data_IF_230165044139
#
_entry.id   IF_230165044139
#
_cell.length_a   1.000
_cell.length_b   1.000
_cell.length_c   1.000
_cell.angle_alpha   90.00
_cell.angle_beta   90.00
_cell.angle_gamma   90.00
#
_symmetry.space_group_name_H-M   'P 1'
#
loop_
_entity.id
_entity.type
_entity.pdbx_description
1 polymer ?
#
# COMPACT_ATOMS: atom_id res chain seq x y z
N UNK A 1 -2.84 15.87 3.89
CA UNK A 1 -2.65 13.62 3.51
C UNK A 1 -4.37 13.54 3.20
N UNK A 2 -4.66 12.71 4.37
CA UNK A 2 -6.00 12.55 4.81
C UNK A 2 -7.34 13.06 3.81
N UNK A 3 -7.39 14.30 4.50
CA UNK A 3 -8.27 15.42 3.42
C UNK A 3 -8.03 15.02 1.84
N UNK A 4 -7.09 14.73 0.99
CA UNK A 4 -6.81 15.11 -0.31
C UNK A 4 -7.48 13.21 -0.83
N UNK A 5 -6.68 12.54 0.45
CA UNK A 5 -7.32 11.17 0.03
C UNK A 5 -8.76 10.84 -0.02
N UNK A 6 -9.52 11.41 1.00
CA UNK A 6 -10.76 11.46 1.29
C UNK A 6 -11.20 11.94 -0.06
N UNK A 7 -11.34 13.50 -0.18
CA UNK A 7 -11.90 13.46 -1.37
C UNK A 7 -11.77 12.96 -2.58
N UNK A 8 -10.40 12.74 -2.66
CA UNK A 8 -10.67 11.77 -4.20
C UNK A 8 -11.82 10.55 -3.91
N UNK A 9 -11.36 9.79 -2.57
CA UNK A 9 -12.05 8.70 -2.13
C UNK A 9 -13.77 9.43 -2.54
N UNK A 10 -13.93 10.74 -2.05
CA UNK A 10 -15.62 10.64 -2.46
C UNK A 10 -16.07 11.21 -3.96
N UNK A 11 -14.96 11.81 -4.81
CA UNK A 11 -15.05 12.35 -6.10
C UNK A 11 -15.55 10.69 -6.95
N UNK A 12 -14.59 10.15 -6.55
CA UNK A 12 -14.27 8.47 -7.74
C UNK A 12 -14.88 7.15 -6.81
N UNK A 13 -16.20 7.70 -5.42
CA UNK A 13 -16.87 6.85 -5.06
C UNK A 13 -17.56 5.90 -6.12
N UNK A 14 -17.64 4.38 -5.69
CA UNK A 14 -16.64 3.39 -5.05
C UNK A 14 -15.33 3.04 -5.40
N UNK A 15 -14.93 3.73 -6.78
CA UNK A 15 -13.94 3.41 -7.93
C UNK A 15 -14.44 2.70 -8.57
N UNK A 16 -13.60 2.74 -9.77
CA UNK A 16 -14.11 1.94 -11.04
C UNK A 16 -13.73 0.54 -10.59
N UNK A 17 -14.29 -0.40 -11.11
CA UNK A 17 -14.62 -1.96 -10.78
C UNK A 17 -14.36 -2.56 -12.24
N UNK A 18 -14.03 -3.18 -12.53
CA UNK A 18 -14.11 -4.56 -13.74
C UNK A 18 -14.75 -5.86 -12.65
N UNK A 19 -15.35 -6.79 -13.59
CA UNK A 19 -15.65 -7.84 -13.13
C UNK A 19 -14.87 -9.02 -12.07
N UNK A 20 -13.78 -8.87 -12.40
CA UNK A 20 -12.77 -10.08 -11.43
C UNK A 20 -12.79 -8.98 -9.82
N UNK A 21 -12.65 -7.86 -9.82
CA UNK A 21 -12.99 -7.15 -9.18
C UNK A 21 -14.59 -7.03 -8.18
N UNK A 22 -15.20 -7.18 -8.72
CA UNK A 22 -16.21 -7.17 -7.81
C UNK A 22 -16.89 -8.95 -7.64
N UNK A 23 -16.25 -9.77 -8.55
CA UNK A 23 -16.11 -10.67 -7.58
C UNK A 23 -15.12 -10.83 -6.30
N UNK A 24 -13.87 -10.48 -6.16
CA UNK A 24 -13.28 -10.37 -4.90
C UNK A 24 -13.98 -9.71 -3.98
N UNK A 25 -14.60 -8.13 -4.16
CA UNK A 25 -15.41 -7.91 -3.09
C UNK A 25 -16.51 -8.78 -3.00
N UNK A 26 -17.24 -9.94 -3.76
CA UNK A 26 -18.36 -10.32 -3.04
C UNK A 26 -17.40 -11.15 -2.28
N UNK A 27 -15.94 -12.23 -2.60
CA UNK A 27 -15.95 -13.12 -1.42
C UNK A 27 -15.59 -12.33 -0.26
N UNK A 28 -14.99 -10.81 -0.22
CA UNK A 28 -14.31 -10.13 1.03
C UNK A 28 -15.79 -9.98 1.78
N UNK A 29 -16.74 -9.65 1.21
CA UNK A 29 -18.13 -9.08 2.00
C UNK A 29 -18.52 -10.12 2.99
N UNK A 30 -18.63 -11.92 1.69
CA UNK A 30 -19.40 -12.85 2.24
C UNK A 30 -18.36 -14.18 3.04
N UNK A 31 -16.68 -13.52 3.23
CA UNK A 31 -16.24 -14.54 3.80
C UNK A 31 -15.90 -15.93 3.06
N UNK A 32 -16.05 -16.18 2.08
CA UNK A 32 -15.93 -17.12 1.47
C UNK A 32 -14.96 -16.56 0.20
N UNK A 33 -13.56 -17.63 0.21
CA UNK A 33 -12.80 -17.12 -0.39
C UNK A 33 -12.26 -18.31 -1.60
N UNK A 34 -12.34 -18.35 -2.91
CA UNK A 34 -13.16 -19.34 -3.76
C UNK A 34 -11.67 -18.92 -4.82
N UNK A 35 -11.36 -18.07 -5.24
CA UNK A 35 -9.65 -17.26 -5.49
C UNK A 35 -8.88 -17.69 -5.08
N UNK A 36 -7.93 -18.36 -5.59
CA UNK A 36 -6.45 -19.03 -5.08
C UNK A 36 -5.41 -18.00 -5.43
N UNK A 37 -5.56 -17.12 -6.20
CA UNK A 37 -4.97 -16.20 -6.43
C UNK A 37 -4.62 -14.92 -6.03
N UNK A 38 -5.64 -14.78 -4.94
CA UNK A 38 -5.37 -13.89 -3.73
C UNK A 38 -6.31 -13.74 -2.83
N UNK A 39 -6.51 -14.71 -2.12
CA UNK A 39 -7.06 -15.24 -0.92
C UNK A 39 -7.09 -14.07 0.15
N UNK A 40 -5.78 -13.24 0.43
CA UNK A 40 -5.12 -12.64 1.34
C UNK A 40 -5.66 -11.06 1.31
N UNK A 41 -5.65 -10.89 0.18
CA UNK A 41 -6.11 -8.91 -0.39
C UNK A 41 -7.39 -8.75 -0.20
N UNK A 42 -8.06 -10.05 -0.80
CA UNK A 42 -10.08 -10.49 -0.45
C UNK A 42 -9.96 -10.18 0.97
N UNK A 43 -9.51 -10.95 1.82
CA UNK A 43 -9.17 -10.87 3.19
C UNK A 43 -8.95 -9.39 4.22
N UNK A 44 -8.42 -8.74 3.15
CA UNK A 44 -7.67 -7.45 3.71
C UNK A 44 -8.77 -6.61 3.06
N UNK A 45 -9.52 -6.64 2.28
CA UNK A 45 -10.96 -5.90 1.90
C UNK A 45 -12.08 -6.56 2.73
N UNK A 46 -12.14 -7.64 3.43
CA UNK A 46 -13.27 -7.82 4.90
C UNK A 46 -12.93 -7.04 5.81
N UNK A 47 -11.37 -6.22 6.03
CA UNK A 47 -11.38 -4.74 6.61
C UNK A 47 -12.55 -4.16 7.43
N UNK A 48 -12.92 -3.06 6.00
CA UNK A 48 -14.09 -2.09 6.53
C UNK A 48 -15.80 -3.10 6.73
N UNK A 49 -16.06 -4.48 5.89
CA UNK A 49 -17.02 -5.16 6.35
C UNK A 49 -17.18 -5.44 7.68
N UNK A 50 -15.96 -6.25 8.62
CA UNK A 50 -15.99 -6.25 10.17
C UNK A 50 -16.13 -5.53 10.96
N UNK A 51 -15.85 -3.76 10.33
CA UNK A 51 -15.70 -2.38 11.14
C UNK A 51 -17.29 -2.53 10.55
N UNK A 52 -18.47 -3.06 9.72
CA UNK A 52 -19.96 -2.36 9.95
C UNK A 52 -19.82 -1.74 8.34
N UNK A 53 -18.87 -1.21 7.45
CA UNK A 53 -18.79 -0.35 7.25
C UNK A 53 -18.62 -1.40 5.68
N UNK A 54 -19.90 -1.28 5.06
CA UNK A 54 -20.28 -2.09 3.68
C UNK A 54 -20.60 -1.46 2.43
N UNK A 55 -19.05 -0.76 1.96
CA UNK A 55 -18.82 -0.09 0.83
C UNK A 55 -17.61 -0.15 0.22
N UNK A 56 -17.77 -0.81 -0.66
CA UNK A 56 -16.21 -0.93 -1.51
C UNK A 56 -15.02 0.57 -1.38
N UNK A 57 -16.13 1.65 -1.09
CA UNK A 57 -15.42 3.17 -1.04
C UNK A 57 -14.65 3.04 0.03
N UNK A 58 -14.38 2.31 0.92
CA UNK A 58 -13.38 2.29 1.66
C UNK A 58 -11.78 1.10 1.90
N UNK A 59 -12.31 0.38 0.53
CA UNK A 59 -10.96 -0.11 -0.17
C UNK A 59 -10.30 0.47 -0.86
N UNK A 60 -11.22 1.60 -1.40
CA UNK A 60 -10.49 2.50 -2.25
C UNK A 60 -9.76 3.74 -1.33
N UNK A 61 -10.44 4.04 -0.35
CA UNK A 61 -9.71 5.24 0.59
C UNK A 61 -8.50 4.06 1.16
N UNK A 62 -8.57 2.92 1.54
CA UNK A 62 -7.44 1.92 1.83
C UNK A 62 -6.29 2.24 0.91
N UNK A 63 -6.77 1.73 -0.44
CA UNK A 63 -5.35 1.52 -1.73
C UNK A 63 -5.02 3.08 -1.52
N UNK A 64 -5.69 4.02 -1.81
CA UNK A 64 -4.97 5.73 -1.95
C UNK A 64 -4.66 6.08 -1.01
N UNK A 65 -4.73 5.92 0.38
CA UNK A 65 -3.91 6.01 1.88
C UNK A 65 -2.34 5.31 1.84
N UNK A 66 -2.57 3.81 1.33
CA UNK A 66 -1.29 3.32 1.00
C UNK A 66 -0.22 3.97 -0.12
N UNK A 67 -1.09 4.37 -1.05
CA UNK A 67 -0.12 5.21 -2.00
C UNK A 67 0.66 6.22 -1.33
N UNK A 68 -0.37 7.07 -0.96
CA UNK A 68 -0.11 8.49 -0.66
C UNK A 68 1.16 8.51 0.60
N UNK A 69 0.83 7.60 2.00
CA UNK A 69 1.83 7.04 2.39
C UNK A 69 3.33 6.54 1.90
N UNK A 70 3.26 5.82 0.97
CA UNK A 70 4.09 5.39 0.94
C UNK A 70 5.25 6.44 -0.07
N UNK A 71 4.80 7.61 -1.07
CA UNK A 71 5.43 8.90 -1.47
C UNK A 71 5.53 9.62 -0.75
N UNK A 72 4.90 9.72 0.64
CA UNK A 72 5.23 10.78 1.61
C UNK A 72 6.99 9.99 2.29
N UNK A 73 6.41 8.80 2.59
CA UNK A 73 7.84 8.70 3.06
C UNK A 73 8.83 8.64 1.81
N UNK A 74 8.86 8.18 0.89
CA UNK A 74 10.14 8.28 0.08
C UNK A 74 10.43 9.80 -0.21
N UNK A 75 9.00 10.74 0.11
CA UNK A 75 9.43 12.23 -0.40
C UNK A 75 10.71 12.82 1.21
N UNK A 76 10.37 12.37 1.98
CA UNK A 76 10.65 12.99 3.39
C UNK A 76 12.40 12.38 3.03
N UNK A 77 12.82 11.41 2.46
CA UNK A 77 14.26 11.25 2.28
C UNK A 77 14.70 12.19 2.07
N UNK A 78 14.21 13.32 1.23
CA UNK A 78 15.14 15.24 0.48
C UNK A 78 14.40 15.87 1.26
N UNK A 79 13.02 16.07 1.51
CA UNK A 79 12.13 16.94 1.75
C UNK A 79 11.38 17.02 2.85
N UNK A 80 11.29 18.51 3.43
CA UNK A 80 10.39 18.34 4.63
C UNK A 80 9.51 18.50 4.81
N UNK A 81 8.87 18.31 5.98
CA UNK A 81 7.68 17.55 6.15
C UNK A 81 6.21 17.91 5.22
N UNK A 82 6.68 19.81 5.25
CA UNK A 82 5.58 20.27 3.91
C UNK A 82 5.06 19.86 3.15
N UNK A 83 6.64 20.07 2.23
CA UNK A 83 6.80 19.42 0.96
C UNK A 83 6.45 17.95 0.71
N UNK A 84 7.14 17.34 1.47
CA UNK A 84 6.52 15.92 1.37
C UNK A 84 5.49 15.51 1.26
N UNK A 85 4.26 16.39 2.37
CA UNK A 85 3.03 16.31 2.21
C UNK A 85 2.84 16.97 0.43
N UNK A 86 2.96 18.20 0.46
CA UNK A 86 2.52 18.92 -0.36
C UNK A 86 2.81 18.26 -1.72
N UNK A 87 3.84 17.87 -2.23
CA UNK A 87 4.31 17.14 -3.19
C UNK A 87 3.03 15.57 -3.14
N UNK A 88 3.40 14.75 -2.48
CA UNK A 88 2.65 13.27 -2.37
C UNK A 88 1.33 13.43 -2.74
N UNK A 89 0.80 14.92 -2.00
CA UNK A 89 -0.83 14.86 -2.71
C UNK A 89 -0.85 15.57 -4.13
N UNK A 90 0.69 15.93 -4.54
CA UNK A 90 0.23 16.64 -5.88
C UNK A 90 0.51 15.15 -6.58
N UNK A 91 1.74 14.19 -6.31
CA UNK A 91 1.30 12.94 -7.09
C UNK A 91 0.43 12.44 -7.17
N UNK A 92 -0.73 12.51 -6.19
CA UNK A 92 -1.80 11.52 -6.31
C UNK A 92 -3.04 12.19 -6.83
N UNK A 93 -3.01 13.67 -6.85
CA UNK A 93 -3.96 14.50 -8.12
C UNK A 93 -3.36 14.38 -9.23
N UNK A 94 -2.33 13.95 -9.74
CA UNK A 94 -1.49 13.79 -11.22
C UNK A 94 -2.12 12.44 -12.28
N UNK A 95 -2.90 13.14 -12.82
CA UNK A 95 -3.98 12.44 -13.37
C UNK A 95 -3.67 10.94 -14.60
N UNK A 96 -2.36 11.03 -14.62
CA UNK A 96 -2.02 9.37 -14.46
C UNK A 96 -2.09 8.76 -13.60
N UNK A 97 -1.65 9.27 -12.24
CA UNK A 97 -1.45 8.25 -10.75
C UNK A 97 -2.83 8.03 -10.42
N UNK A 98 -3.85 9.15 -10.66
CA UNK A 98 -4.95 9.20 -10.29
C UNK A 98 -6.18 8.32 -11.23
N UNK A 99 -5.92 8.30 -12.52
CA UNK A 99 -6.61 7.08 -13.04
C UNK A 99 -5.97 5.68 -13.09
N UNK A 100 -5.23 5.38 -12.75
CA UNK A 100 -4.21 3.99 -12.21
C UNK A 100 -5.32 3.74 -11.26
N UNK A 101 -4.85 4.76 -10.23
CA UNK A 101 -5.06 4.70 -8.74
C UNK A 101 -6.34 4.52 -8.41
N UNK A 102 -7.38 4.77 -9.06
CA UNK A 102 -9.23 4.98 -8.73
C UNK A 102 -9.33 3.65 -9.16
N UNK A 103 -8.75 2.80 -9.52
CA UNK A 103 -9.27 1.70 -10.01
C UNK A 103 -9.42 0.87 -9.11
N UNK A 104 -10.17 0.22 -8.46
CA UNK A 104 -10.34 -0.27 -6.85
C UNK A 104 -9.75 -1.95 -7.10
N UNK A 105 -8.99 -2.23 -7.95
CA UNK A 105 -8.57 -3.72 -8.42
C UNK A 105 -7.41 -4.15 -7.67
N UNK A 106 -6.84 -5.35 -7.62
CA UNK A 106 -5.86 -5.81 -7.21
C UNK A 106 -4.30 -5.02 -7.48
N UNK A 107 -4.44 -4.70 -9.08
CA UNK A 107 -3.26 -3.88 -9.64
C UNK A 107 -3.10 -2.48 -9.30
N UNK A 108 -4.01 -1.74 -8.70
CA UNK A 108 -4.04 -0.22 -7.77
C UNK A 108 -3.27 -0.84 -6.51
N UNK A 109 -3.93 -1.93 -5.59
CA UNK A 109 -3.37 -2.35 -4.85
C UNK A 109 -2.02 -2.48 -4.59
N UNK A 110 -1.73 -3.46 -5.55
CA UNK A 110 -0.17 -4.09 -5.49
C UNK A 110 0.57 -3.11 -5.89
N UNK A 111 0.34 -2.13 -6.67
CA UNK A 111 0.91 -0.98 -7.15
C UNK A 111 1.44 0.18 -5.62
N UNK A 112 0.46 0.35 -4.94
CA UNK A 112 -0.39 1.24 -3.79
C UNK A 112 0.99 0.45 -2.18
N UNK A 113 0.69 -0.58 -2.23
CA UNK A 113 1.34 -1.53 -1.06
C UNK A 113 2.89 -1.72 -1.24
N UNK A 114 3.06 -1.77 -2.96
CA UNK A 114 4.67 -1.82 -3.22
C UNK A 114 5.48 -0.13 -3.04
N UNK A 115 4.76 0.66 -3.20
CA UNK A 115 5.36 1.97 -3.12
C UNK A 115 4.75 2.48 -1.04
N UNK A 116 4.27 1.82 -0.46
CA UNK A 116 4.32 1.95 0.53
C UNK A 116 5.21 0.80 1.76
N UNK A 117 5.48 0.04 1.30
CA UNK A 117 6.67 -0.95 1.48
C UNK A 117 8.14 -0.60 1.20
N UNK A 118 8.58 0.07 0.13
CA UNK A 118 9.81 0.60 -0.06
C UNK A 118 9.25 2.13 0.53
N UNK A 119 8.44 3.01 0.89
CA UNK A 119 8.25 4.22 1.62
C UNK A 119 9.00 3.46 3.46
N UNK A 120 8.29 2.49 3.58
CA UNK A 120 8.38 2.08 5.04
C UNK A 120 10.24 1.80 5.41
N UNK A 121 10.63 1.03 4.28
CA UNK A 121 11.90 0.87 4.27
C UNK A 121 12.72 1.84 4.38
N UNK A 122 12.46 3.05 3.77
CA UNK A 122 13.26 4.64 3.67
C UNK A 122 13.66 4.78 4.81
N UNK A 123 12.04 4.75 5.86
CA UNK A 123 11.62 5.17 7.08
C UNK A 123 12.77 4.17 7.89
N UNK A 124 12.40 3.01 7.61
CA UNK A 124 13.50 2.21 8.56
C UNK A 124 14.86 2.31 8.58
N UNK A 125 15.90 2.88 7.34
CA UNK A 125 16.94 3.34 7.01
C UNK A 125 17.00 4.70 7.72
N UNK A 126 16.85 5.67 7.91
CA UNK A 126 16.99 6.89 8.59
C UNK A 126 16.51 6.69 10.08
N UNK A 127 16.08 6.03 10.57
CA UNK A 127 15.24 5.77 11.98
C UNK A 127 15.84 4.34 12.56
N UNK A 128 15.91 4.69 14.20
CA UNK A 128 16.60 4.08 15.17
C UNK A 128 15.57 3.08 16.13
N UNK A 129 16.39 2.12 17.04
CA UNK A 129 15.66 1.73 18.04
C UNK A 129 14.25 1.16 17.39
N UNK A 130 13.20 1.38 18.59
CA UNK A 130 11.95 0.61 18.59
C UNK A 130 11.09 1.43 16.93
N UNK A 131 11.30 2.67 16.51
CA UNK A 131 11.07 3.28 15.49
C UNK A 131 11.32 2.67 13.94
N UNK A 132 12.76 1.80 13.90
CA UNK A 132 12.99 0.95 12.81
C UNK A 132 12.44 0.04 12.95
N UNK A 133 12.79 -0.81 14.23
CA UNK A 133 11.87 -2.13 13.98
C UNK A 133 10.19 -1.90 13.50
N UNK A 134 9.61 -1.32 14.16
CA UNK A 134 8.05 -1.02 13.09
C UNK A 134 7.91 -0.59 11.92
N UNK A 135 9.11 0.41 11.50
CA UNK A 135 9.21 0.24 9.83
C UNK A 135 9.48 -0.67 8.99
N UNK A 136 10.76 -1.43 9.75
CA UNK A 136 11.20 -3.12 8.82
C UNK A 136 9.94 -3.83 9.19
N UNK A 137 9.06 -4.31 10.47
CA UNK A 137 7.86 -5.14 10.37
C UNK A 137 6.69 -4.59 9.18
N UNK A 138 6.43 -3.41 9.20
CA UNK A 138 5.25 -2.82 8.49
C UNK A 138 6.10 -3.45 7.10
N UNK A 139 7.02 -3.01 7.26
CA UNK A 139 7.37 -3.24 5.37
C UNK A 139 7.42 -4.28 5.17
N UNK A 140 8.52 -5.20 5.64
CA UNK A 140 7.45 -6.93 5.63
C UNK A 140 6.33 -7.47 5.67
N UNK A 141 5.56 -6.98 6.17
CA UNK A 141 4.15 -7.28 5.76
C UNK A 141 3.36 -6.29 4.78
N UNK A 142 4.09 -4.94 4.52
CA UNK A 142 3.38 -4.75 3.06
C UNK A 142 3.93 -5.67 2.20
N UNK A 143 5.56 -5.88 1.96
CA UNK A 143 5.92 -6.98 1.24
C UNK A 143 5.19 -8.29 0.99
N UNK A 144 4.70 -8.95 1.79
CA UNK A 144 4.06 -10.17 1.91
C UNK A 144 2.53 -9.83 1.41
N UNK A 145 1.66 -8.79 1.46
CA UNK A 145 0.46 -8.27 0.51
C UNK A 145 0.51 -7.87 -0.76
N UNK A 146 1.63 -7.65 -0.84
CA UNK A 146 2.00 -7.36 -2.52
C UNK A 146 2.61 -8.96 -3.09
N UNK A 147 2.84 -9.54 -2.63
CA UNK A 147 3.49 -11.33 -3.14
C UNK A 147 1.84 -11.95 -3.24
N UNK A 148 0.90 -11.34 -2.48
CA UNK A 148 -0.66 -11.69 -2.20
C UNK A 148 -1.67 -11.06 -3.17
N UNK A 149 -1.10 -10.14 -3.61
CA UNK A 149 -1.91 -9.22 -4.82
C UNK A 149 -1.53 -9.34 -6.12
N UNK A 150 -0.06 -10.22 -6.20
CA UNK A 150 0.36 -10.44 -7.79
C UNK A 150 1.97 -11.61 -7.04
N UNK A 151 1.57 -12.58 -7.83
CA UNK A 151 2.35 -13.57 -7.51
C UNK A 151 3.71 -13.52 -8.79
N UNK A 152 4.05 -12.50 -9.57
CA UNK A 152 4.93 -12.00 -10.27
C UNK A 152 5.92 -11.02 -9.54
N UNK A 153 5.33 -10.88 -8.59
CA UNK A 153 6.26 -9.52 -7.70
C UNK A 153 7.47 -10.23 -7.25
N UNK A 154 7.41 -11.59 -7.21
CA UNK A 154 8.75 -12.24 -6.51
C UNK A 154 10.15 -11.76 -6.57
N UNK A 155 10.70 -11.27 -8.15
CA UNK A 155 11.61 -10.24 -8.24
C UNK A 155 12.01 -9.03 -7.71
N UNK A 156 10.92 -8.73 -7.56
CA UNK A 156 10.88 -7.01 -6.78
C UNK A 156 10.96 -7.06 -5.64
N UNK A 157 10.20 -8.17 -5.05
CA UNK A 157 10.46 -8.53 -3.40
C UNK A 157 11.92 -8.97 -3.36
N UNK A 158 12.46 -9.07 -3.35
CA UNK A 158 13.98 -9.50 -3.67
C UNK A 158 14.47 -8.78 -3.41
N UNK A 159 14.41 -7.72 -4.22
CA UNK A 159 15.68 -6.42 -3.99
C UNK A 159 15.07 -5.74 -2.29
N UNK A 160 13.58 -5.85 -1.76
CA UNK A 160 13.27 -4.67 -0.82
C UNK A 160 13.83 -5.88 -0.08
N UNK A 161 13.64 -7.65 -0.08
CA UNK A 161 14.03 -8.00 0.72
C UNK A 161 15.67 -8.22 1.05
N UNK A 162 16.44 -8.33 0.08
CA UNK A 162 17.80 -7.66 0.23
C UNK A 162 17.89 -6.67 1.13
N UNK A 163 17.67 -5.11 0.62
CA UNK A 163 17.68 -3.62 1.24
C UNK A 163 17.35 -4.24 2.88
N UNK A 164 16.16 -4.64 3.19
CA UNK A 164 15.77 -5.15 4.44
C UNK A 164 16.90 -5.74 5.18
N UNK A 165 17.39 -6.68 4.51
CA UNK A 165 18.33 -7.73 5.48
C UNK A 165 19.78 -6.79 5.09
N UNK A 166 20.07 -6.11 4.34
CA UNK A 166 21.17 -4.87 4.47
C UNK A 166 21.00 -4.05 5.95
N UNK A 167 19.60 -3.90 5.93
CA UNK A 167 19.12 -3.15 7.23
C UNK A 167 19.34 -3.86 8.57
N UNK A 168 19.43 -5.35 8.64
CA UNK A 168 19.41 -5.57 9.82
C UNK A 168 20.76 -6.32 10.32
N UNK A 169 21.60 -6.09 8.97
CA UNK A 169 22.77 -6.35 9.55
C UNK A 169 23.70 -5.41 10.75
N UNK A 170 24.03 -5.63 11.76
CA UNK A 170 24.94 -5.40 12.65
C UNK A 170 26.49 -4.14 11.80
N UNK A 171 26.37 -2.58 11.88
CA UNK A 171 27.42 -2.22 11.15
C UNK A 171 28.69 -2.74 11.49
N UNK A 172 28.77 -3.59 12.62
CA UNK A 172 29.95 -4.17 13.09
C UNK A 172 30.84 -5.35 11.86
N UNK A 173 30.14 -5.59 11.31
CA UNK A 173 29.76 -6.93 10.21
C UNK A 173 30.26 -6.33 8.85
N UNK A 174 29.84 -4.97 8.76
CA UNK A 174 29.98 -3.81 7.51
C UNK A 174 32.07 -3.50 7.31
N UNK A 175 32.27 -4.07 7.98
CA UNK A 175 34.22 -3.70 7.97
C UNK A 175 34.72 -4.81 7.18
#
# INVERSE_FOLDING_TARGET
MAAVTGLLTAVFWPGSMDPDTLDELHEAASGRYSDWHTPLLSALWRGPYLLGLRSPGFVLFGSLMCLQVGLYLILRVRFGRVWSVALSSACLLFPPITGFAVHNGRDAWFAALLVAAFGLLTRAARTEGRARGWALALSIVASLLVAAARQNAYPTLAVLYAAAAALMIPARVRR
#
